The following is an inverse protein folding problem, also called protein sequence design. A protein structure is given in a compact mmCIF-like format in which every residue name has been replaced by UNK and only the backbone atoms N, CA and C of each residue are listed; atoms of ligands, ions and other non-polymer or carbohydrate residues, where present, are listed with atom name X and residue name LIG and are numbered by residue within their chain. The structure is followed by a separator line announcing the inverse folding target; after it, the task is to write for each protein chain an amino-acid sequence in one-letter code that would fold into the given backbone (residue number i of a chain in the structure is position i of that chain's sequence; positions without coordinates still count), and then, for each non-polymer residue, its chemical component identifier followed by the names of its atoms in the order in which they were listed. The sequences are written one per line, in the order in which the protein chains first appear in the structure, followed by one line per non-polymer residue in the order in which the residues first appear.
data_IF_209289157633
#
_entry.id   IF_209289157633
#
_cell.length_a   1.000
_cell.length_b   1.000
_cell.length_c   1.000
_cell.angle_alpha   90.00
_cell.angle_beta   90.00
_cell.angle_gamma   90.00
#
_symmetry.space_group_name_H-M   'P 1'
#
loop_
_entity.id
_entity.type
_entity.pdbx_description
1 polymer ?
#
# COMPACT_ATOMS: atom_id res chain seq x y z
N UNK A 1 -31.29 9.76 -23.84
CA UNK A 1 -30.51 10.10 -22.79
C UNK A 1 -31.24 10.44 -21.38
N UNK A 2 -31.51 9.28 -20.30
CA UNK A 2 -32.36 10.07 -19.31
C UNK A 2 -31.51 10.14 -18.54
N UNK A 3 -31.33 11.58 -17.59
CA UNK A 3 -30.97 11.81 -16.59
C UNK A 3 -32.01 11.12 -15.53
N UNK A 4 -31.53 10.22 -14.40
CA UNK A 4 -32.43 9.91 -13.12
C UNK A 4 -33.96 10.65 -13.64
N UNK A 5 -33.81 12.23 -13.06
CA UNK A 5 -34.83 12.97 -13.53
C UNK A 5 -35.81 13.66 -14.43
N UNK A 6 -34.75 13.55 -15.66
CA UNK A 6 -35.63 13.45 -17.09
C UNK A 6 -35.50 15.18 -17.36
N UNK A 7 -34.27 15.74 -16.76
CA UNK A 7 -34.17 16.96 -17.16
C UNK A 7 -32.64 17.09 -18.50
N UNK A 8 -32.37 17.85 -18.92
CA UNK A 8 -31.31 18.34 -19.57
C UNK A 8 -30.36 18.68 -18.92
N UNK A 9 -29.13 18.34 -18.32
CA UNK A 9 -28.08 18.83 -17.85
C UNK A 9 -26.41 18.99 -18.44
N UNK A 10 -25.98 20.57 -18.90
CA UNK A 10 -24.89 20.29 -19.16
C UNK A 10 -23.50 19.68 -18.80
N UNK A 11 -23.32 19.41 -17.55
CA UNK A 11 -22.51 18.37 -16.90
C UNK A 11 -22.65 16.94 -17.41
N UNK A 12 -24.19 16.54 -17.72
CA UNK A 12 -23.94 14.84 -18.25
C UNK A 12 -23.52 15.61 -19.40
N UNK A 13 -23.77 16.23 -20.12
CA UNK A 13 -23.54 16.36 -21.85
C UNK A 13 -21.87 16.33 -21.70
N UNK A 14 -21.33 17.12 -21.00
CA UNK A 14 -19.93 17.11 -20.74
C UNK A 14 -19.00 15.77 -20.34
N UNK A 15 -19.57 15.04 -19.33
CA UNK A 15 -19.29 13.88 -19.09
C UNK A 15 -19.30 12.51 -20.24
N UNK A 16 -20.73 12.74 -20.84
CA UNK A 16 -20.66 11.73 -22.06
C UNK A 16 -19.71 12.04 -23.05
N UNK A 17 -19.41 14.07 -23.84
CA UNK A 17 -18.52 13.70 -24.78
C UNK A 17 -17.02 13.34 -24.19
N UNK A 18 -17.04 13.30 -22.78
CA UNK A 18 -15.49 13.12 -22.59
C UNK A 18 -15.15 11.35 -22.30
N UNK A 19 -16.37 10.88 -22.21
CA UNK A 19 -16.64 9.79 -22.44
C UNK A 19 -16.64 8.76 -23.91
N UNK A 20 -17.33 9.53 -25.17
CA UNK A 20 -17.00 9.16 -26.24
C UNK A 20 -15.38 8.91 -26.82
N UNK A 21 -15.24 10.38 -26.36
CA UNK A 21 -13.66 10.43 -26.42
C UNK A 21 -12.72 9.97 -26.47
N UNK A 22 -13.05 9.49 -25.21
CA UNK A 22 -12.11 8.52 -23.63
C UNK A 22 -12.13 6.93 -24.50
N UNK A 23 -13.73 6.66 -25.16
CA UNK A 23 -13.30 4.95 -26.09
C UNK A 23 -12.77 5.57 -27.09
N UNK A 24 -13.12 6.61 -27.55
CA UNK A 24 -12.14 6.35 -29.22
C UNK A 24 -10.63 6.55 -29.07
N UNK A 25 -10.12 7.10 -27.92
CA UNK A 25 -8.82 7.31 -27.73
C UNK A 25 -8.04 5.92 -26.92
N UNK A 26 -8.82 5.09 -26.75
CA UNK A 26 -8.39 3.83 -25.96
C UNK A 26 -8.07 2.94 -27.18
N UNK A 27 -8.59 3.04 -28.47
CA UNK A 27 -8.70 2.79 -29.27
C UNK A 27 -7.86 2.92 -30.98
N UNK A 28 -6.80 3.98 -30.31
CA UNK A 28 -5.94 4.99 -30.67
C UNK A 28 -6.15 6.18 -32.11
N UNK A 29 -7.39 6.64 -31.90
CA UNK A 29 -7.85 7.72 -32.24
C UNK A 29 -7.96 8.54 -31.13
N UNK A 30 -6.50 9.26 -31.17
CA UNK A 30 -5.72 10.28 -30.36
C UNK A 30 -6.54 11.60 -30.37
N UNK A 31 -6.95 12.13 -32.07
CA UNK A 31 -7.45 13.15 -31.60
C UNK A 31 -9.12 13.26 -32.23
N UNK A 32 -9.69 12.41 -31.85
CA UNK A 32 -11.04 11.77 -31.78
C UNK A 32 -11.93 13.61 -31.36
N UNK A 33 -12.69 13.56 -31.50
CA UNK A 33 -14.03 14.82 -31.63
C UNK A 33 -15.15 14.43 -31.57
N UNK A 34 -16.37 14.87 -30.68
CA UNK A 34 -17.49 14.34 -30.85
C UNK A 34 -17.92 15.88 -31.01
N UNK A 35 -18.51 15.97 -31.77
CA UNK A 35 -20.06 17.27 -31.77
C UNK A 35 -20.94 17.02 -31.30
N UNK A 36 -21.84 17.76 -31.13
CA UNK A 36 -22.91 17.65 -30.73
C UNK A 36 -24.00 19.06 -30.90
N UNK A 37 -24.89 18.18 -31.24
CA UNK A 37 -26.59 18.38 -32.14
C UNK A 37 -27.07 18.70 -31.12
N UNK A 38 -27.98 19.97 -30.54
CA UNK A 38 -29.17 19.77 -29.38
C UNK A 38 -30.00 20.39 -29.99
N UNK A 39 -31.17 19.95 -30.95
CA UNK A 39 -32.45 20.93 -31.37
C UNK A 39 -33.16 20.84 -30.26
N UNK A 40 -33.82 21.89 -30.17
CA UNK A 40 -35.13 21.98 -29.45
C UNK A 40 -36.28 22.05 -29.87
N UNK A 41 -37.33 21.01 -29.26
CA UNK A 41 -38.51 20.91 -29.72
C UNK A 41 -39.38 21.91 -28.54
N UNK A 42 -39.55 22.88 -28.83
CA UNK A 42 -40.49 23.95 -27.70
C UNK A 42 -42.08 23.69 -27.63
N UNK A 43 -42.27 23.06 -28.20
CA UNK A 43 -44.26 22.62 -28.05
C UNK A 43 -44.26 21.34 -27.08
N UNK A 44 -43.07 20.52 -27.21
CA UNK A 44 -42.80 19.39 -26.15
C UNK A 44 -42.27 19.35 -25.02
N UNK A 45 -41.41 20.84 -24.84
CA UNK A 45 -40.58 21.09 -24.14
C UNK A 45 -39.64 20.06 -24.02
N UNK A 46 -39.34 19.27 -25.32
CA UNK A 46 -37.77 18.11 -25.21
C UNK A 46 -36.75 18.73 -25.88
N UNK A 47 -35.49 18.66 -25.32
CA UNK A 47 -34.27 18.58 -25.90
C UNK A 47 -33.78 17.50 -26.80
N UNK A 48 -33.01 17.21 -27.91
CA UNK A 48 -33.10 16.00 -28.50
C UNK A 48 -31.34 16.12 -28.36
N UNK A 49 -30.51 15.05 -28.09
CA UNK A 49 -29.23 15.26 -28.00
C UNK A 49 -28.72 13.98 -29.09
N UNK A 50 -27.70 14.57 -30.24
CA UNK A 50 -27.08 13.90 -31.23
C UNK A 50 -25.76 14.06 -30.99
N UNK A 51 -25.05 12.79 -30.39
CA UNK A 51 -23.49 12.81 -30.49
C UNK A 51 -22.89 12.65 -32.12
N UNK A 52 -21.99 13.23 -32.74
CA UNK A 52 -21.19 13.16 -33.92
C UNK A 52 -19.99 13.18 -33.90
N UNK A 53 -19.51 11.28 -33.83
CA UNK A 53 -18.00 11.31 -33.46
C UNK A 53 -17.30 11.58 -35.14
N UNK A 54 -16.53 12.27 -34.70
CA UNK A 54 -15.17 12.24 -36.05
C UNK A 54 -13.86 11.55 -35.33
N UNK A 55 -13.28 10.60 -35.74
CA UNK A 55 -12.68 9.59 -35.45
C UNK A 55 -11.10 9.73 -35.70
N UNK A 56 -10.98 10.70 -36.66
CA UNK A 56 -9.96 10.98 -37.37
C UNK A 56 -8.83 9.63 -37.74
N UNK A 57 -7.50 9.95 -37.91
CA UNK A 57 -6.67 8.39 -38.12
C UNK A 57 -5.81 7.76 -36.70
N UNK A 58 -5.63 6.71 -36.71
CA UNK A 58 -5.46 6.30 -35.45
C UNK A 58 -3.72 6.67 -35.71
N UNK A 59 -3.68 7.02 -33.98
CA UNK A 59 -1.81 7.30 -34.28
C UNK A 59 -1.01 6.82 -33.48
N UNK A 60 -0.03 6.51 -34.07
CA UNK A 60 1.38 5.68 -33.07
C UNK A 60 2.42 6.71 -32.41
N UNK A 61 2.93 6.33 -31.40
CA UNK A 61 4.12 6.88 -30.64
C UNK A 61 5.53 6.69 -31.12
N UNK A 62 5.69 7.94 -31.66
CA UNK A 62 7.28 7.98 -32.36
C UNK A 62 8.26 8.02 -31.37
N UNK A 63 7.97 8.99 -30.39
CA UNK A 63 8.76 9.20 -29.05
C UNK A 63 8.23 9.23 -28.42
N UNK A 64 8.99 9.14 -26.70
CA UNK A 64 8.49 9.37 -25.60
C UNK A 64 9.58 10.46 -25.01
N UNK A 65 9.32 11.61 -24.38
CA UNK A 65 10.16 12.95 -24.24
C UNK A 65 9.99 13.12 -22.61
N UNK A 66 10.87 13.12 -21.71
CA UNK A 66 11.14 13.57 -20.35
C UNK A 66 11.26 15.03 -20.20
N UNK A 67 10.56 15.66 -19.86
CA UNK A 67 11.13 17.10 -19.36
C UNK A 67 10.34 17.91 -17.80
N UNK A 68 11.89 18.19 -17.52
CA UNK A 68 11.64 18.83 -15.94
C UNK A 68 11.77 18.05 -14.58
N UNK A 69 12.43 17.00 -15.22
CA UNK A 69 13.06 15.93 -14.35
C UNK A 69 14.71 16.08 -14.02
N UNK A 70 15.03 17.01 -13.11
CA UNK A 70 16.37 17.50 -12.51
C UNK A 70 17.19 16.49 -11.70
N UNK A 71 16.60 15.97 -11.21
CA UNK A 71 17.12 15.09 -10.21
C UNK A 71 16.92 13.46 -10.21
N UNK A 72 15.51 13.14 -10.63
CA UNK A 72 14.84 12.26 -10.84
C UNK A 72 15.18 11.68 -11.97
N UNK A 73 16.01 9.82 -12.23
CA UNK A 73 16.54 9.40 -13.81
C UNK A 73 15.62 9.33 -14.66
N UNK A 74 15.76 9.35 -16.12
CA UNK A 74 14.55 8.94 -17.04
C UNK A 74 13.95 7.66 -16.75
N UNK A 75 14.97 6.26 -16.32
CA UNK A 75 14.31 4.95 -16.13
C UNK A 75 13.33 4.98 -14.89
N UNK A 76 13.34 5.39 -14.10
CA UNK A 76 12.23 6.15 -13.19
C UNK A 76 11.10 6.13 -13.51
N UNK A 77 11.14 7.30 -14.41
CA UNK A 77 9.84 7.87 -15.11
C UNK A 77 9.35 6.75 -16.06
N UNK A 78 10.21 6.51 -17.26
CA UNK A 78 10.06 5.37 -18.29
C UNK A 78 9.19 3.88 -17.51
N UNK A 79 9.48 3.24 -16.32
CA UNK A 79 8.87 2.41 -16.08
C UNK A 79 7.76 2.50 -15.80
N UNK A 80 7.28 3.69 -14.90
CA UNK A 80 5.67 3.81 -14.99
C UNK A 80 4.95 4.01 -16.04
N UNK A 81 5.57 4.35 -17.25
CA UNK A 81 4.42 4.35 -18.31
C UNK A 81 4.28 3.52 -18.66
N UNK A 82 3.07 2.95 -19.49
CA UNK A 82 2.29 1.97 -19.95
C UNK A 82 2.45 1.89 -21.38
N UNK A 83 3.08 2.99 -22.16
CA UNK A 83 3.11 3.46 -23.64
C UNK A 83 4.31 3.68 -23.66
N UNK A 84 5.02 3.09 -24.99
CA UNK A 84 6.58 3.09 -25.53
C UNK A 84 6.50 3.71 -27.15
N UNK A 85 7.71 3.80 -27.10
CA UNK A 85 7.94 4.27 -28.88
C UNK A 85 7.33 3.29 -29.74
N UNK A 86 7.02 3.64 -30.47
CA UNK A 86 6.20 2.99 -31.73
C UNK A 86 5.27 1.98 -31.42
N UNK A 87 4.38 2.56 -30.16
CA UNK A 87 3.21 1.76 -29.34
C UNK A 87 2.03 2.42 -30.19
N UNK A 88 0.87 1.78 -30.75
CA UNK A 88 -0.11 2.85 -30.80
C UNK A 88 -0.67 3.24 -29.80
N UNK A 89 -1.07 4.30 -30.21
CA UNK A 89 -2.07 5.27 -28.91
C UNK A 89 -3.10 4.73 -28.43
N UNK A 90 -2.99 4.32 -26.78
CA UNK A 90 -3.93 3.88 -26.69
C UNK A 90 -4.49 5.11 -24.79
N UNK A 91 -5.37 5.40 -25.13
CA UNK A 91 -5.69 6.54 -24.18
C UNK A 91 -6.21 6.10 -22.34
N UNK A 92 -6.44 4.53 -22.67
CA UNK A 92 -6.44 4.16 -20.97
C UNK A 92 -5.03 3.74 -20.37
N UNK A 93 -3.88 3.55 -21.48
CA UNK A 93 -2.64 3.33 -20.79
C UNK A 93 -2.04 4.66 -20.99
N UNK A 94 -2.44 5.96 -21.22
CA UNK A 94 -1.85 6.75 -21.12
C UNK A 94 -2.58 7.60 -19.31
N UNK A 95 -3.72 7.64 -19.21
CA UNK A 95 -4.04 7.77 -18.02
C UNK A 95 -3.52 6.83 -16.75
N UNK A 96 -3.94 5.52 -16.77
CA UNK A 96 -2.77 4.80 -16.08
C UNK A 96 -1.33 5.17 -15.88
N UNK A 97 -0.98 5.51 -17.28
CA UNK A 97 0.94 6.23 -16.91
C UNK A 97 1.01 7.60 -15.94
N UNK A 98 -0.20 8.00 -15.90
CA UNK A 98 -0.45 9.27 -15.31
C UNK A 98 -0.81 9.09 -14.14
N UNK A 99 -1.34 8.16 -13.37
CA UNK A 99 -1.74 7.98 -12.43
C UNK A 99 -0.65 7.28 -11.26
N UNK A 100 0.11 6.19 -12.19
CA UNK A 100 1.36 5.62 -11.84
C UNK A 100 3.08 6.96 -11.43
N UNK A 101 3.00 7.70 -12.20
CA UNK A 101 3.79 8.81 -12.33
C UNK A 101 3.30 9.89 -10.85
N UNK A 102 2.03 9.71 -10.78
CA UNK A 102 1.55 11.00 -9.61
C UNK A 102 1.58 10.06 -8.05
N UNK A 103 1.64 8.78 -7.99
CA UNK A 103 1.67 7.82 -7.37
C UNK A 103 3.13 7.59 -6.60
N UNK A 104 3.91 8.23 -7.14
CA UNK A 104 5.62 8.00 -6.90
C UNK A 104 5.77 9.24 -5.79
N UNK A 105 4.83 10.44 -6.15
CA UNK A 105 4.89 11.41 -5.04
C UNK A 105 6.50 12.21 -5.11
N UNK A 106 6.70 12.04 -6.09
CA UNK A 106 8.27 12.43 -6.26
C UNK A 106 8.05 13.98 -7.17
N UNK A 107 6.67 14.55 -7.66
CA UNK A 107 6.66 15.28 -8.54
C UNK A 107 5.32 15.80 -7.95
N UNK A 108 5.19 17.57 -7.68
CA UNK A 108 3.94 18.14 -7.41
C UNK A 108 3.11 18.13 -8.84
N UNK A 109 3.57 17.85 -10.18
CA UNK A 109 2.77 17.62 -11.12
C UNK A 109 3.58 17.00 -12.59
N UNK A 110 2.63 16.05 -12.54
CA UNK A 110 3.18 14.83 -13.78
C UNK A 110 2.04 14.44 -13.94
N UNK A 111 2.16 14.72 -15.81
CA UNK A 111 0.96 14.90 -16.61
C UNK A 111 1.42 14.74 -18.23
N UNK A 112 1.06 14.01 -18.87
CA UNK A 112 1.76 13.70 -20.33
C UNK A 112 0.32 13.88 -21.30
N UNK A 113 1.39 15.36 -22.49
CA UNK A 113 0.59 15.59 -23.47
C UNK A 113 1.13 14.83 -24.57
N UNK A 114 0.28 14.96 -25.40
CA UNK A 114 0.25 14.64 -26.80
C UNK A 114 0.72 15.60 -27.57
N UNK A 115 1.49 15.46 -28.48
CA UNK A 115 2.14 16.58 -29.27
C UNK A 115 1.84 16.00 -30.58
N UNK A 116 1.56 16.73 -31.83
CA UNK A 116 1.72 16.64 -33.00
C UNK A 116 3.10 16.40 -33.49
N UNK A 117 2.91 15.68 -34.64
CA UNK A 117 4.22 15.71 -35.44
C UNK A 117 4.26 15.85 -37.11
N UNK A 118 4.74 16.30 -38.09
CA UNK A 118 4.48 16.49 -39.71
C UNK A 118 3.63 15.78 -39.84
N UNK A 119 3.43 14.43 -39.28
CA UNK A 119 2.81 13.37 -40.01
C UNK A 119 1.46 12.68 -38.87
N UNK A 120 0.02 13.01 -39.69
CA UNK A 120 -1.23 12.77 -39.30
C UNK A 120 -1.19 11.18 -38.65
N UNK A 121 -0.51 10.69 -38.58
CA UNK A 121 -0.77 9.37 -38.22
C UNK A 121 0.61 9.09 -36.82
N UNK A 122 1.58 9.72 -36.37
CA UNK A 122 2.46 10.04 -35.18
C UNK A 122 2.12 11.14 -34.48
N UNK A 123 2.26 10.58 -33.12
CA UNK A 123 2.53 11.72 -32.30
C UNK A 123 4.14 11.69 -31.57
N UNK A 124 4.36 12.45 -30.76
CA UNK A 124 5.31 12.54 -29.89
C UNK A 124 4.85 12.57 -28.43
N UNK A 125 4.98 11.56 -27.41
CA UNK A 125 4.48 11.63 -25.99
C UNK A 125 5.36 12.50 -24.95
N UNK A 126 4.84 13.62 -24.70
CA UNK A 126 5.73 14.83 -23.79
C UNK A 126 5.25 14.69 -22.44
N UNK A 127 6.05 13.68 -21.36
CA UNK A 127 5.80 13.79 -20.14
C UNK A 127 7.14 15.16 -19.12
N UNK A 128 5.59 15.44 -19.05
CA UNK A 128 5.64 17.15 -18.01
C UNK A 128 6.01 16.68 -16.76
N UNK A 129 7.03 17.32 -15.85
CA UNK A 129 7.22 16.99 -14.68
C UNK A 129 7.95 18.37 -13.62
N UNK A 130 7.10 17.80 -12.45
CA UNK A 130 7.75 19.25 -11.67
C UNK A 130 8.44 18.61 -10.29
N UNK A 131 9.32 18.69 -10.35
CA UNK A 131 9.95 18.10 -9.17
C UNK A 131 9.57 18.75 -7.64
N UNK A 132 9.51 17.64 -6.74
CA UNK A 132 9.16 18.03 -5.44
C UNK A 132 10.08 17.94 -4.23
N UNK A 133 10.00 17.95 -3.47
CA UNK A 133 10.75 17.62 -2.59
C UNK A 133 10.73 16.09 -1.82
N UNK A 134 11.42 14.92 -2.22
CA UNK A 134 11.48 13.88 -1.56
C UNK A 134 12.02 13.54 -0.46
N UNK A 135 12.56 14.14 0.02
CA UNK A 135 12.62 13.88 1.95
C UNK A 135 11.62 14.96 2.36
N UNK A 136 11.50 14.22 3.60
CA UNK A 136 11.05 14.63 5.07
C UNK A 136 11.72 14.27 6.07
N UNK A 137 11.58 15.18 7.32
CA UNK A 137 11.93 15.32 8.67
C UNK A 137 10.75 15.78 9.51
N UNK A 138 11.06 14.55 10.15
CA UNK A 138 9.37 14.97 11.00
C UNK A 138 9.66 14.43 12.72
N UNK A 139 9.15 15.58 13.47
CA UNK A 139 9.25 15.25 15.01
C UNK A 139 7.92 14.95 15.68
N UNK A 140 7.58 14.31 16.62
CA UNK A 140 6.60 14.25 17.60
C UNK A 140 6.93 14.43 19.28
N UNK A 141 5.92 14.70 19.81
CA UNK A 141 5.97 14.27 21.41
C UNK A 141 4.31 13.77 21.44
N UNK A 142 4.02 13.01 22.56
CA UNK A 142 2.85 12.41 22.58
C UNK A 142 2.93 11.69 24.20
N UNK A 143 1.74 11.39 24.78
CA UNK A 143 1.43 10.91 26.07
C UNK A 143 0.27 10.00 25.91
N UNK A 144 0.51 8.48 26.24
CA UNK A 144 -0.36 7.83 26.34
C UNK A 144 -0.20 6.90 27.74
N UNK A 145 -1.12 6.12 27.80
CA UNK A 145 -1.25 5.21 29.42
C UNK A 145 -0.64 4.51 29.31
N UNK A 146 -0.02 3.41 28.43
CA UNK A 146 0.90 2.59 28.37
C UNK A 146 2.28 3.01 28.13
N UNK A 147 2.49 3.85 26.80
CA UNK A 147 3.62 4.71 26.75
C UNK A 147 4.47 5.97 27.81
N UNK A 148 3.16 6.22 28.06
CA UNK A 148 3.80 7.60 28.98
C UNK A 148 4.23 8.71 28.41
N UNK A 149 5.25 9.33 28.24
CA UNK A 149 5.90 10.82 27.89
C UNK A 149 6.72 10.30 27.14
N UNK A 150 6.41 10.33 25.27
CA UNK A 150 7.51 9.51 24.29
C UNK A 150 7.81 10.67 23.70
N UNK A 151 8.95 10.72 22.74
CA UNK A 151 9.36 11.69 21.65
C UNK A 151 9.53 11.00 20.63
N UNK A 152 9.41 10.81 19.36
CA UNK A 152 9.76 10.39 18.11
C UNK A 152 10.40 11.42 16.67
N UNK A 153 11.09 10.96 16.10
CA UNK A 153 11.73 11.79 15.16
C UNK A 153 11.91 10.58 13.82
N UNK A 154 11.83 11.17 12.89
CA UNK A 154 12.06 10.37 11.52
C UNK A 154 12.70 11.11 10.49
N UNK A 155 13.94 10.56 9.81
CA UNK A 155 14.23 11.03 8.42
C UNK A 155 13.97 9.82 7.39
N UNK A 156 13.08 10.53 6.37
CA UNK A 156 12.55 9.89 5.35
C UNK A 156 13.31 10.72 4.19
N UNK A 157 14.02 9.59 2.89
CA UNK A 157 14.36 10.05 1.15
C UNK A 157 13.28 9.10 0.79
N UNK A 158 12.30 9.51 -0.42
CA UNK A 158 11.36 8.27 -1.22
C UNK A 158 12.35 8.34 -2.68
N UNK A 159 13.13 8.98 -2.98
CA UNK A 159 13.73 9.20 -4.12
C UNK A 159 15.31 9.53 -3.89
N UNK A 160 16.18 8.58 -3.14
CA UNK A 160 17.22 8.45 -3.10
C UNK A 160 18.32 8.58 -4.05
N UNK A 161 19.32 9.03 -4.53
CA UNK A 161 20.34 9.56 -5.51
C UNK A 161 19.10 9.31 -6.92
N UNK A 162 17.60 10.08 -6.89
CA UNK A 162 17.13 9.89 -8.01
C UNK A 162 16.62 8.55 -8.86
N UNK A 163 16.74 7.87 -7.82
CA UNK A 163 16.91 6.40 -8.40
C UNK A 163 15.52 5.23 -8.11
N UNK A 164 14.50 6.62 -7.25
CA UNK A 164 13.10 5.74 -6.97
C UNK A 164 13.59 5.14 -5.53
N UNK A 165 14.96 5.05 -5.04
CA UNK A 165 14.97 3.78 -3.58
C UNK A 165 14.41 4.74 -2.65
N UNK A 166 13.71 4.20 -1.86
CA UNK A 166 13.30 4.83 -0.41
C UNK A 166 14.72 4.82 0.99
N UNK A 167 14.85 5.19 1.40
CA UNK A 167 15.76 5.13 2.86
C UNK A 167 15.05 6.04 3.74
N UNK A 168 14.64 5.18 4.91
CA UNK A 168 13.96 5.92 6.02
C UNK A 168 14.82 5.67 7.26
N UNK A 169 15.16 6.32 8.39
CA UNK A 169 15.31 6.30 9.85
C UNK A 169 14.21 6.73 10.99
N UNK A 170 13.93 5.91 11.87
CA UNK A 170 13.18 6.53 12.69
C UNK A 170 13.41 5.94 14.20
N UNK A 171 13.15 6.73 14.88
CA UNK A 171 13.55 6.46 16.31
C UNK A 171 12.24 6.92 17.24
N UNK A 172 11.99 6.15 18.35
CA UNK A 172 10.90 6.41 19.23
C UNK A 172 11.92 6.39 20.61
N UNK A 173 11.52 7.21 21.53
CA UNK A 173 11.66 6.73 23.42
C UNK A 173 10.96 7.27 23.87
N UNK A 174 10.18 6.28 25.02
CA UNK A 174 9.17 6.73 25.98
C UNK A 174 9.93 6.24 27.83
N UNK A 175 9.06 6.21 28.28
CA UNK A 175 9.13 5.42 29.62
C UNK A 175 9.28 3.50 29.47
N UNK A 176 8.27 3.28 28.54
CA UNK A 176 8.27 1.67 28.69
C UNK A 176 8.74 1.09 27.00
N UNK A 177 9.25 2.14 26.10
CA UNK A 177 9.10 1.53 24.68
C UNK A 177 10.47 2.35 24.49
N UNK A 178 11.35 1.80 23.79
CA UNK A 178 11.98 2.61 22.69
C UNK A 178 12.68 2.15 21.50
N UNK A 179 12.54 2.58 20.42
CA UNK A 179 12.97 1.60 19.05
C UNK A 179 13.49 2.66 18.21
N UNK A 180 14.34 2.05 17.61
CA UNK A 180 15.27 2.51 16.36
C UNK A 180 14.69 1.33 14.82
N UNK A 181 14.74 2.15 13.81
CA UNK A 181 14.27 1.52 13.18
C UNK A 181 15.09 1.83 11.26
N UNK A 182 15.82 1.34 10.63
CA UNK A 182 16.50 1.72 9.25
C UNK A 182 15.27 1.11 8.40
N UNK A 183 15.16 1.30 7.41
CA UNK A 183 14.13 0.83 6.49
C UNK A 183 15.15 1.32 5.17
N UNK A 184 15.02 0.10 4.27
CA UNK A 184 15.66 0.81 2.74
C UNK A 184 14.55 -0.06 2.03
N UNK A 185 14.35 0.51 0.87
CA UNK A 185 13.27 -0.35 -0.69
C UNK A 185 13.79 0.53 -1.43
N UNK A 186 13.39 -0.42 -2.42
CA UNK A 186 14.10 -1.04 -3.83
C UNK A 186 12.93 -1.30 -4.43
N UNK A 187 12.04 -0.47 -5.15
CA UNK A 187 11.09 -1.45 -5.91
C UNK A 187 11.09 -1.79 -7.08
N UNK A 188 12.61 -1.71 -7.65
CA UNK A 188 12.54 -1.82 -8.90
C UNK A 188 14.23 -2.76 -8.99
N UNK A 189 14.17 -3.95 -8.85
CA UNK A 189 15.89 -4.30 -8.65
C UNK A 189 16.14 -4.33 -10.57
N UNK A 190 17.24 -3.61 -10.84
CA UNK A 190 17.85 -3.51 -12.71
C UNK A 190 16.46 -3.08 -13.46
N UNK A 191 15.83 -2.79 -12.58
CA UNK A 191 14.27 -2.06 -13.46
C UNK A 191 12.97 -3.11 -13.97
N UNK A 192 13.75 -4.21 -13.46
CA UNK A 192 12.77 -5.19 -13.02
C UNK A 192 11.27 -4.78 -12.58
N UNK A 193 10.30 -5.95 -12.74
CA UNK A 193 9.23 -5.53 -11.47
C UNK A 193 10.05 -6.42 -10.01
N UNK A 194 10.82 -7.08 -9.80
CA UNK A 194 11.01 -7.22 -8.73
C UNK A 194 11.49 -6.10 -7.87
N UNK A 195 11.21 -6.12 -6.71
CA UNK A 195 10.88 -5.00 -5.71
C UNK A 195 11.77 -5.97 -4.42
N UNK A 196 13.14 -5.29 -4.13
CA UNK A 196 13.54 -5.70 -2.26
C UNK A 196 13.53 -4.40 -1.22
N UNK A 197 13.17 -5.05 -0.51
CA UNK A 197 13.21 -4.72 1.05
C UNK A 197 14.37 -4.82 2.26
N UNK A 198 14.72 -4.03 2.56
CA UNK A 198 15.68 -4.48 4.12
C UNK A 198 14.86 -3.66 5.27
N UNK A 199 15.26 -3.94 6.51
CA UNK A 199 14.86 -3.37 7.80
C UNK A 199 15.58 -3.74 8.98
N UNK A 200 16.07 -3.05 9.71
CA UNK A 200 17.14 -3.51 10.13
C UNK A 200 16.57 -2.70 11.60
N UNK A 201 16.10 -3.29 12.81
CA UNK A 201 15.73 -2.47 13.82
C UNK A 201 16.44 -3.24 15.17
N UNK A 202 16.49 -2.36 16.31
CA UNK A 202 16.63 -2.19 17.69
C UNK A 202 15.49 -1.90 18.61
N UNK A 203 14.85 -2.65 19.26
CA UNK A 203 13.22 -2.61 20.32
C UNK A 203 13.82 -2.87 22.03
N UNK A 204 13.46 -1.92 22.34
CA UNK A 204 13.64 -2.27 23.63
C UNK A 204 11.94 -1.85 24.41
N UNK A 205 11.30 -2.65 25.25
CA UNK A 205 10.41 -3.05 25.32
C UNK A 205 10.13 -3.24 26.95
N UNK A 206 9.26 -2.98 27.69
CA UNK A 206 8.97 -2.66 29.14
C UNK A 206 7.50 -3.39 29.49
N UNK A 207 7.06 -5.09 29.41
CA UNK A 207 5.79 -4.92 30.30
C UNK A 207 5.62 -5.09 31.21
N UNK A 208 4.40 -5.34 31.79
CA UNK A 208 4.31 -6.10 33.23
C UNK A 208 4.83 -7.02 34.05
N UNK A 209 5.06 -8.40 32.89
CA UNK A 209 5.32 -9.35 33.04
C UNK A 209 7.06 -9.51 32.58
N UNK A 210 7.67 -8.61 31.68
CA UNK A 210 8.27 -9.03 31.70
C UNK A 210 9.28 -7.21 30.68
N UNK A 211 10.64 -7.84 30.70
CA UNK A 211 11.63 -6.77 29.75
C UNK A 211 12.20 -7.56 28.42
N UNK A 212 11.69 -7.03 27.32
CA UNK A 212 12.51 -7.46 26.13
C UNK A 212 13.38 -6.64 25.51
N UNK A 213 14.38 -6.89 24.36
CA UNK A 213 15.53 -6.65 23.76
C UNK A 213 15.52 -7.18 22.88
N UNK A 214 14.86 -6.47 21.91
CA UNK A 214 14.91 -7.21 20.05
C UNK A 214 15.99 -6.59 19.36
N UNK A 215 16.76 -7.14 18.71
CA UNK A 215 17.96 -6.90 17.37
C UNK A 215 17.06 -7.49 16.29
N UNK A 216 17.04 -7.06 15.31
CA UNK A 216 16.46 -7.81 13.73
C UNK A 216 16.56 -6.73 12.56
N UNK A 217 16.85 -8.02 12.17
CA UNK A 217 16.99 -7.56 10.26
C UNK A 217 15.51 -8.16 9.56
N UNK A 218 14.97 -7.94 8.76
CA UNK A 218 13.76 -8.49 7.65
C UNK A 218 14.58 -7.79 6.20
N UNK A 219 14.54 -8.66 5.63
CA UNK A 219 14.36 -8.96 4.62
C UNK A 219 13.41 -9.18 3.61
N UNK A 220 12.72 -8.56 2.73
CA UNK A 220 11.89 -9.35 1.95
C UNK A 220 12.20 -8.89 0.35
N UNK A 221 11.60 -9.97 -0.90
CA UNK A 221 11.65 -9.45 -1.90
C UNK A 221 10.02 -9.50 -2.05
N UNK A 222 9.29 -8.60 -3.39
CA UNK A 222 8.44 -8.73 -3.94
C UNK A 222 8.27 -8.63 -5.11
N UNK A 223 6.92 -8.61 -5.98
CA UNK A 223 6.83 -9.14 -7.32
C UNK A 223 5.77 -8.67 -7.59
N UNK A 224 5.52 -7.88 -8.53
CA UNK A 224 3.55 -7.53 -8.72
C UNK A 224 3.00 -8.53 -9.67
N UNK A 225 1.91 -9.46 -9.85
CA UNK A 225 1.37 -10.30 -10.68
C UNK A 225 0.10 -9.41 -10.76
N UNK A 226 0.47 -8.87 -12.53
CA UNK A 226 -0.66 -7.78 -13.05
C UNK A 226 -1.27 -6.59 -12.41
N UNK A 227 -2.21 -6.34 -12.40
CA UNK A 227 -2.64 -4.78 -11.81
C UNK A 227 -2.90 -4.50 -10.76
N UNK A 228 -3.74 -5.56 -9.51
CA UNK A 228 -3.97 -5.54 -8.46
C UNK A 228 -3.20 -6.35 -7.47
N UNK A 229 -2.82 -7.42 -7.84
CA UNK A 229 -2.11 -8.27 -7.27
C UNK A 229 -0.20 -8.40 -7.11
N UNK A 230 -0.14 -8.62 -5.79
CA UNK A 230 1.27 -8.89 -5.31
C UNK A 230 1.63 -9.96 -4.62
N UNK A 231 2.44 -10.02 -5.43
CA UNK A 231 3.38 -11.34 -4.11
C UNK A 231 4.25 -11.01 -3.07
N UNK A 232 4.71 -11.69 -2.09
CA UNK A 232 6.15 -11.35 -1.37
C UNK A 232 6.59 -12.06 -0.64
N UNK A 233 7.65 -12.79 -0.41
CA UNK A 233 8.55 -13.63 0.25
C UNK A 233 9.69 -12.58 1.60
N UNK A 234 9.47 -12.83 2.31
CA UNK A 234 10.53 -12.50 3.37
C UNK A 234 11.36 -13.24 4.16
N UNK A 235 12.37 -13.11 5.05
CA UNK A 235 13.23 -13.76 6.01
C UNK A 235 13.38 -12.74 7.24
N UNK A 236 13.27 -12.95 7.91
CA UNK A 236 13.02 -11.81 9.47
C UNK A 236 13.80 -12.97 10.31
N UNK A 237 15.31 -12.28 11.20
CA UNK A 237 16.26 -12.76 11.41
C UNK A 237 16.11 -11.96 13.31
N UNK A 238 15.71 -12.17 14.25
CA UNK A 238 15.58 -11.82 15.20
C UNK A 238 16.27 -12.40 16.59
N UNK A 239 17.29 -11.58 17.14
CA UNK A 239 17.79 -11.72 18.62
C UNK A 239 17.14 -11.22 19.45
N UNK A 240 16.64 -11.47 20.47
CA UNK A 240 15.77 -11.25 21.34
C UNK A 240 16.53 -11.61 22.82
N UNK A 241 16.33 -11.00 23.44
CA UNK A 241 16.53 -11.19 25.29
C UNK A 241 15.17 -11.05 26.05
N UNK A 242 14.36 -11.56 26.85
CA UNK A 242 13.72 -11.79 28.00
C UNK A 242 14.25 -11.82 28.87
N UNK A 243 14.04 -10.46 30.26
CA UNK A 243 15.26 -10.50 31.18
C UNK A 243 13.93 -10.20 32.06
N UNK A 244 14.08 -10.21 33.28
CA UNK A 244 13.37 -9.27 34.70
C UNK A 244 11.92 -9.58 34.66
N UNK A 245 11.50 -11.16 34.73
CA UNK A 245 10.67 -11.82 34.53
C UNK A 245 10.53 -12.29 36.22
N UNK A 246 9.22 -11.92 36.64
CA UNK A 246 8.79 -12.22 38.07
C UNK A 246 8.50 -13.76 38.27
N UNK A 247 9.01 -14.10 39.14
CA UNK A 247 9.03 -15.43 39.85
C UNK A 247 7.50 -15.80 39.88
N UNK A 248 6.73 -14.93 39.82
CA UNK A 248 4.91 -15.00 39.72
C UNK A 248 4.47 -15.38 38.15
N UNK A 249 5.45 -14.92 37.27
CA UNK A 249 4.84 -14.74 35.85
C UNK A 249 4.70 -16.41 35.63
N UNK A 250 4.12 -16.68 34.35
CA UNK A 250 3.84 -18.15 33.88
C UNK A 250 4.69 -18.65 33.42
N UNK A 251 4.75 -20.38 33.41
CA UNK A 251 5.66 -20.65 32.84
C UNK A 251 6.17 -20.47 31.16
N UNK A 252 4.99 -20.15 30.44
CA UNK A 252 4.85 -19.84 29.46
C UNK A 252 6.35 -18.62 28.74
N UNK A 253 6.07 -17.81 30.21
CA UNK A 253 7.39 -16.53 29.52
C UNK A 253 8.74 -17.00 30.17
N UNK A 254 8.88 -17.96 31.49
CA UNK A 254 10.14 -18.44 31.86
C UNK A 254 11.14 -19.26 31.02
N UNK A 255 9.84 -20.21 29.88
CA UNK A 255 10.95 -20.96 28.99
C UNK A 255 11.57 -20.26 28.19
N UNK A 256 11.12 -18.91 27.87
CA UNK A 256 12.12 -17.84 26.82
C UNK A 256 12.83 -16.97 27.58
N UNK A 257 13.15 -17.34 29.04
CA UNK A 257 14.20 -16.74 29.86
C UNK A 257 15.33 -16.41 28.88
N UNK A 258 15.93 -15.33 29.19
CA UNK A 258 17.44 -14.94 28.14
C UNK A 258 17.74 -14.65 27.07
N UNK A 259 18.67 -15.08 26.16
CA UNK A 259 18.96 -14.97 25.42
C UNK A 259 18.09 -15.97 24.13
N UNK A 260 17.50 -15.96 22.61
CA UNK A 260 16.95 -16.37 21.87
C UNK A 260 17.24 -15.93 20.06
N UNK A 261 16.99 -16.47 19.20
CA UNK A 261 17.07 -16.16 17.80
C UNK A 261 15.96 -16.88 17.41
N UNK A 262 15.01 -15.77 16.76
CA UNK A 262 14.06 -15.66 16.02
C UNK A 262 14.34 -16.07 14.34
N UNK A 263 13.94 -16.87 13.86
CA UNK A 263 14.67 -17.01 12.18
C UNK A 263 13.31 -17.72 11.66
N UNK A 264 12.48 -16.83 11.03
CA UNK A 264 11.23 -16.85 10.29
C UNK A 264 11.27 -16.64 8.51
N UNK A 265 10.79 -17.42 7.85
CA UNK A 265 10.02 -17.15 6.41
C UNK A 265 8.46 -16.81 5.99
N UNK A 266 8.55 -15.79 5.73
CA UNK A 266 6.94 -15.41 5.57
C UNK A 266 7.06 -15.10 3.89
N UNK A 267 5.83 -15.67 3.67
CA UNK A 267 5.30 -15.44 2.21
C UNK A 267 3.96 -14.88 2.27
N UNK A 268 3.51 -14.01 1.18
CA UNK A 268 2.47 -13.70 1.54
C UNK A 268 1.65 -13.19 -0.59
N UNK A 269 0.58 -13.40 -0.08
CA UNK A 269 -0.50 -12.69 -1.38
C UNK A 269 -1.34 -11.69 -0.98
N UNK A 270 -1.20 -10.03 -2.01
CA UNK A 270 -1.92 -9.14 -1.54
C UNK A 270 -2.76 -8.67 -2.84
N UNK A 271 -3.99 -8.46 -2.61
CA UNK A 271 -4.89 -7.93 -3.47
C UNK A 271 -5.30 -6.86 -3.57
N UNK A 272 -5.46 -5.60 -4.09
CA UNK A 272 -5.20 -4.36 -3.71
C UNK A 272 -6.30 -3.70 -5.22
N UNK A 273 -7.52 -3.52 -4.85
CA UNK A 273 -8.11 -2.59 -6.21
C UNK A 273 -8.68 -1.09 -5.80
N UNK A 274 -8.26 -1.02 -4.23
CA UNK A 274 -9.00 0.30 -3.95
C UNK A 274 -8.57 1.66 -4.82
N UNK A 275 -9.78 2.42 -5.05
CA UNK A 275 -9.07 3.69 -5.98
C UNK A 275 -7.85 4.49 -5.30
N UNK A 276 -7.79 4.49 -4.11
CA UNK A 276 -6.75 5.70 -2.90
C UNK A 276 -6.19 4.55 -1.61
N UNK A 277 -4.94 4.20 -1.91
CA UNK A 277 -4.19 4.07 -0.74
C UNK A 277 -4.50 4.49 0.46
N UNK A 278 -4.79 6.30 0.86
CA UNK A 278 -5.36 6.61 1.71
C UNK A 278 -5.92 6.85 2.36
N UNK A 279 -7.14 6.96 1.73
CA UNK A 279 -8.25 7.54 1.97
C UNK A 279 -9.03 6.59 0.80
N UNK A 280 -9.27 5.32 0.74
CA UNK A 280 -9.99 4.27 0.02
C UNK A 280 -11.58 4.65 0.24
N UNK A 281 -12.27 4.92 -0.93
CA UNK A 281 -13.48 4.99 -1.21
C UNK A 281 -14.65 3.73 -1.63
N UNK A 282 -13.50 3.53 -2.35
CA UNK A 282 -14.34 1.93 -3.23
C UNK A 282 -12.92 0.56 -3.41
N UNK A 283 -13.21 -0.42 -3.66
CA UNK A 283 -12.74 -1.44 -3.60
C UNK A 283 -13.02 -2.57 -2.68
N UNK A 284 -11.40 -3.45 -2.57
CA UNK A 284 -11.36 -4.75 -2.05
C UNK A 284 -10.36 -4.67 -2.01
N UNK A 285 -9.37 -5.06 -0.91
CA UNK A 285 -8.19 -5.56 0.06
C UNK A 285 -8.23 -6.82 0.59
N UNK A 286 -7.30 -7.25 -0.18
CA UNK A 286 -7.49 -9.04 0.15
C UNK A 286 -5.78 -9.16 0.32
N UNK A 287 -5.48 -10.23 1.72
CA UNK A 287 -4.37 -10.47 2.28
C UNK A 287 -4.51 -12.06 2.73
N UNK A 288 -3.63 -12.97 2.24
CA UNK A 288 -3.19 -14.11 2.87
C UNK A 288 -1.83 -14.10 3.06
N UNK A 289 -1.59 -14.18 3.80
CA UNK A 289 0.11 -14.85 4.96
C UNK A 289 0.29 -15.96 5.28
N UNK A 290 1.64 -16.51 5.69
CA UNK A 290 1.75 -17.30 6.67
C UNK A 290 3.18 -17.11 6.62
N UNK A 291 3.33 -17.25 8.08
CA UNK A 291 4.91 -17.59 8.46
C UNK A 291 5.30 -18.59 8.93
N UNK A 292 6.27 -19.33 8.77
CA UNK A 292 6.99 -20.64 9.04
C UNK A 292 8.09 -20.43 10.15
N UNK A 293 8.35 -20.01 11.72
CA UNK A 293 9.63 -20.25 12.06
C UNK A 293 9.91 -21.43 12.64
N UNK A 294 11.58 -20.94 12.52
CA UNK A 294 12.04 -22.71 13.55
C UNK A 294 12.40 -23.91 12.76
N UNK A 295 12.55 -24.89 13.24
CA UNK A 295 12.46 -25.95 12.37
C UNK A 295 14.44 -26.37 11.90
N UNK A 296 13.91 -26.39 10.32
CA UNK A 296 14.70 -26.51 9.28
C UNK A 296 15.67 -25.24 9.04
N UNK A 297 14.97 -24.10 9.65
CA UNK A 297 15.61 -23.04 9.20
C UNK A 297 16.29 -22.08 10.40
N UNK A 298 16.22 -22.82 11.60
CA UNK A 298 17.02 -22.83 12.56
C UNK A 298 16.08 -21.47 13.64
N UNK A 299 16.33 -21.80 14.91
CA UNK A 299 16.64 -20.45 15.65
C UNK A 299 15.58 -21.27 16.73
N UNK A 300 14.96 -20.59 17.48
CA UNK A 300 14.60 -21.19 18.92
C UNK A 300 12.92 -21.03 18.90
N UNK A 301 12.37 -20.01 18.18
CA UNK A 301 10.93 -20.59 17.99
C UNK A 301 10.71 -21.15 16.77
N UNK A 302 9.44 -22.14 17.39
CA UNK A 302 8.63 -23.04 16.61
C UNK A 302 7.43 -23.10 16.34
N UNK A 303 7.33 -21.90 14.92
CA UNK A 303 5.38 -21.99 14.69
C UNK A 303 5.04 -22.01 13.41
N UNK A 304 4.24 -22.56 12.77
CA UNK A 304 3.52 -22.02 11.83
C UNK A 304 2.10 -21.03 11.47
N UNK A 305 1.85 -19.72 11.04
CA UNK A 305 0.87 -18.52 11.49
C UNK A 305 0.74 -18.46 10.13
N UNK A 306 -0.47 -19.20 9.50
CA UNK A 306 -1.36 -18.78 8.79
C UNK A 306 -2.33 -17.31 8.75
N UNK A 307 -2.60 -16.51 8.11
CA UNK A 307 -3.56 -15.31 8.47
C UNK A 307 -4.13 -15.33 6.84
N UNK A 308 -5.21 -14.77 7.11
CA UNK A 308 -6.37 -14.50 6.27
C UNK A 308 -7.19 -12.97 6.56
N UNK A 309 -7.21 -12.00 5.72
CA UNK A 309 -7.57 -10.67 5.83
C UNK A 309 -8.24 -10.21 4.60
N UNK A 310 -9.61 -9.50 4.53
CA UNK A 310 -10.50 -9.01 3.46
C UNK A 310 -11.02 -7.56 4.28
N UNK A 311 -10.91 -6.84 3.31
CA UNK A 311 -11.35 -5.45 3.00
C UNK A 311 -11.90 -4.95 2.51
N UNK A 312 -13.38 -4.38 2.74
CA UNK A 312 -14.01 -3.93 1.42
C UNK A 312 -14.35 -2.50 1.78
N UNK A 313 -14.91 -1.28 0.89
CA UNK A 313 -14.76 0.21 0.74
C UNK A 313 -16.02 0.11 -0.12
N UNK A 314 -17.30 0.84 0.29
CA UNK A 314 -18.25 1.05 -0.56
C UNK A 314 -18.56 2.65 -0.40
N UNK A 315 -18.76 3.26 -1.23
CA UNK A 315 -19.26 4.52 -0.89
C UNK A 315 -21.16 4.84 -1.26
N UNK A 316 -21.38 5.09 0.19
CA UNK A 316 -22.97 4.94 0.16
C UNK A 316 -23.24 6.35 -0.57
N UNK A 317 -24.97 6.56 -0.95
CA UNK A 317 -25.60 7.50 -1.18
C UNK A 317 -24.94 8.53 -2.53
N UNK A 318 -24.26 7.51 -3.53
CA UNK A 318 -22.90 8.59 -4.27
C UNK A 318 -22.51 9.56 -4.05
N UNK A 319 -22.39 9.63 -2.33
CA UNK A 319 -21.43 10.85 -1.74
C UNK A 319 -19.88 10.44 -1.05
N UNK A 320 -18.83 10.53 -1.52
CA UNK A 320 -17.85 10.55 -0.90
C UNK A 320 -17.38 10.52 -0.19
N UNK A 321 -18.22 11.07 0.92
CA UNK A 321 -18.01 11.42 2.62
C UNK A 321 -18.77 10.46 3.23
N UNK A 322 -19.15 9.72 2.66
CA UNK A 322 -20.32 8.50 3.44
C UNK A 322 -19.65 7.49 2.92
N UNK A 323 -18.12 6.48 3.82
CA UNK A 323 -17.96 5.17 3.04
C UNK A 323 -18.22 3.98 4.30
N UNK A 324 -19.02 3.15 3.23
CA UNK A 324 -18.88 1.95 4.47
C UNK A 324 -17.84 0.94 4.26
N UNK A 325 -17.62 0.71 6.07
CA UNK A 325 -16.00 -0.01 5.40
C UNK A 325 -16.24 -1.43 6.48
N UNK A 326 -15.60 -2.11 5.82
CA UNK A 326 -15.70 -3.43 6.43
C UNK A 326 -14.72 -4.14 6.53
N UNK A 327 -13.94 -4.85 7.67
CA UNK A 327 -12.73 -5.98 7.90
C UNK A 327 -13.63 -7.45 8.48
N UNK A 328 -12.67 -7.89 7.70
CA UNK A 328 -13.05 -9.18 8.64
C UNK A 328 -11.22 -10.02 8.28
N UNK A 329 -10.68 -10.51 9.86
CA UNK A 329 -9.36 -11.33 9.39
C UNK A 329 -9.52 -12.63 10.61
N UNK A 330 -8.91 -13.28 9.84
CA UNK A 330 -8.66 -14.92 10.26
C UNK A 330 -7.46 -15.41 10.45
N UNK A 331 -7.05 -15.91 11.61
CA UNK A 331 -5.55 -16.91 11.72
C UNK A 331 -5.49 -17.82 12.60
N UNK A 332 -4.63 -18.37 12.43
CA UNK A 332 -4.03 -19.47 13.29
C UNK A 332 -2.96 -19.37 13.62
N UNK A 333 -2.21 -19.69 14.77
CA UNK A 333 -1.05 -20.19 15.00
C UNK A 333 -0.39 -21.74 15.82
N UNK A 334 0.24 -22.65 15.14
CA UNK A 334 0.25 -23.31 15.29
C UNK A 334 1.60 -24.21 15.90
N UNK A 335 1.53 -25.30 16.57
CA UNK A 335 2.83 -25.42 17.22
C UNK A 335 4.13 -26.49 16.02
N UNK A 336 4.60 -26.11 15.59
CA UNK A 336 5.64 -27.44 14.30
C UNK A 336 7.24 -28.27 15.20
N UNK A 337 6.87 -27.94 16.92
CA UNK A 337 8.17 -28.91 17.63
C UNK A 337 6.79 -29.11 19.23
N UNK A 338 7.75 -29.74 19.47
CA UNK A 338 7.36 -29.92 21.20
C UNK A 338 7.48 -28.77 22.04
N UNK A 339 8.46 -27.29 21.64
CA UNK A 339 8.14 -26.37 22.34
C UNK A 339 6.67 -25.65 21.84
N UNK A 340 6.14 -24.93 22.94
CA UNK A 340 4.94 -23.70 23.23
C UNK A 340 5.46 -22.99 22.01
N UNK A 341 4.09 -22.16 21.06
CA UNK A 341 4.56 -20.87 20.57
C UNK A 341 4.75 -19.78 21.45
N UNK A 342 5.62 -18.80 21.06
CA UNK A 342 6.01 -17.73 22.29
C UNK A 342 4.88 -16.94 22.14
N UNK A 343 4.84 -16.55 23.59
CA UNK A 343 3.48 -15.84 23.78
C UNK A 343 3.59 -14.24 22.80
N UNK A 344 4.29 -13.89 22.48
CA UNK A 344 4.33 -12.82 21.55
C UNK A 344 4.29 -12.91 20.41
N UNK A 345 4.22 -13.94 19.38
CA UNK A 345 3.53 -14.41 18.04
C UNK A 345 2.34 -15.06 18.42
N UNK A 346 1.55 -15.08 19.28
CA UNK A 346 0.41 -15.36 19.79
C UNK A 346 -0.99 -14.14 19.29
N UNK A 347 -1.63 -14.57 19.23
CA UNK A 347 -3.11 -13.34 18.88
C UNK A 347 -3.71 -13.15 20.10
N UNK A 348 -3.70 -11.65 20.27
CA UNK A 348 -4.02 -10.59 21.38
C UNK A 348 -5.37 -10.16 20.63
N UNK A 349 -6.40 -9.82 20.82
CA UNK A 349 -7.59 -9.34 20.34
C UNK A 349 -8.16 -8.55 21.65
N UNK A 350 -8.66 -7.18 21.55
CA UNK A 350 -8.34 -6.09 21.89
C UNK A 350 -7.86 -4.92 21.59
N UNK A 351 -7.95 -3.30 22.58
CA UNK A 351 -7.48 -2.64 22.23
C UNK A 351 -7.43 -1.63 20.72
N UNK A 352 -7.19 -0.39 20.19
CA UNK A 352 -7.39 0.67 19.55
C UNK A 352 -7.44 -0.17 18.13
N UNK A 353 -6.87 -0.91 17.60
CA UNK A 353 -6.26 -1.84 16.38
C UNK A 353 -6.93 -2.45 16.22
N UNK A 354 -8.15 -3.28 16.96
CA UNK A 354 -8.92 -4.26 16.95
C UNK A 354 -10.75 -4.22 17.36
N UNK A 355 -10.75 -4.99 18.68
CA UNK A 355 -12.33 -4.27 19.33
C UNK A 355 -11.78 -3.69 20.10
N UNK A 356 -12.71 -2.73 19.92
CA UNK A 356 -12.28 -1.42 20.93
C UNK A 356 -13.01 -1.79 22.54
N UNK A 357 -12.23 -2.66 22.91
CA UNK A 357 -12.59 -3.48 24.44
C UNK A 357 -11.24 -3.50 25.07
N UNK A 358 -11.12 -3.57 26.42
CA UNK A 358 -9.97 -3.68 27.23
C UNK A 358 -9.38 -4.87 26.62
N UNK A 359 -8.31 -5.19 26.58
CA UNK A 359 -7.44 -6.74 26.21
C UNK A 359 -7.43 -7.66 27.01
N UNK A 360 -6.95 -7.26 28.74
CA UNK A 360 -7.35 -7.45 29.53
C UNK A 360 -8.29 -8.64 29.60
N UNK A 361 -9.50 -8.01 29.47
CA UNK A 361 -10.93 -8.73 29.37
C UNK A 361 -11.11 -9.90 28.55
N UNK A 362 -10.17 -9.95 27.25
CA UNK A 362 -10.64 -10.64 25.96
C UNK A 362 -9.33 -11.91 25.74
N UNK A 363 -7.95 -11.47 26.58
CA UNK A 363 -7.30 -12.54 26.22
C UNK A 363 -7.34 -13.58 26.81
N UNK A 364 -7.04 -14.97 26.98
CA UNK A 364 -7.19 -16.02 27.23
C UNK A 364 -5.98 -15.73 28.86
N UNK A 365 -5.94 -16.32 29.95
CA UNK A 365 -5.01 -15.90 31.03
C UNK A 365 -4.76 -17.22 31.10
N UNK A 366 -3.46 -17.41 32.25
CA UNK A 366 -2.75 -18.54 32.75
C UNK A 366 -3.50 -18.93 33.97
N UNK A 367 -4.13 -19.72 34.22
CA UNK A 367 -5.14 -20.21 35.47
C UNK A 367 -4.70 -19.84 36.99
N UNK A 368 -3.20 -19.97 37.30
CA UNK A 368 -3.01 -19.65 38.19
C UNK A 368 -1.85 -18.10 38.39
N UNK A 369 -1.80 -17.26 37.53
CA UNK A 369 -0.88 -16.29 37.37
C UNK A 369 -1.41 -14.90 37.03
N UNK A 370 -2.63 -14.94 36.63
CA UNK A 370 -3.60 -13.79 35.80
C UNK A 370 -2.92 -13.14 34.48
N UNK A 371 -1.13 -14.08 34.34
CA UNK A 371 -0.86 -13.48 33.19
C UNK A 371 -1.93 -13.40 31.53
N UNK A 372 -1.50 -12.38 30.76
CA UNK A 372 -2.26 -12.83 29.40
C UNK A 372 -1.28 -13.35 28.55
N UNK A 373 -2.49 -14.72 27.95
CA UNK A 373 -1.25 -15.66 27.18
C UNK A 373 -1.17 -15.47 25.99
N UNK A 374 -2.76 -15.17 25.14
CA UNK A 374 -2.76 -14.70 23.99
C UNK A 374 -3.62 -16.01 23.44
N UNK A 375 -4.08 -15.84 21.96
CA UNK A 375 -5.02 -16.95 21.82
C UNK A 375 -3.84 -17.90 20.24
N UNK A 376 -3.87 -18.84 20.34
CA UNK A 376 -3.85 -19.67 19.13
C UNK A 376 -4.77 -19.89 18.14
N UNK A 377 -5.57 -18.84 18.01
CA UNK A 377 -6.63 -18.65 16.72
C UNK A 377 -7.29 -17.09 16.93
N UNK A 378 -7.52 -16.39 15.75
CA UNK A 378 -8.18 -15.62 15.59
C UNK A 378 -9.42 -15.84 14.34
N UNK A 379 -10.80 -15.79 14.75
CA UNK A 379 -11.95 -15.13 13.88
C UNK A 379 -12.47 -14.05 13.83
#
# INVERSE_FOLDING_TARGET
YKDSNGYFSLTVLQDDIKALTDFYGNYGYAFAEVDVDTPKNDEEGIINVFYVPHKKQKVHIRRVVTQGNTRTRDNVIFRELRLADGDQFDGSKLRRSNERLNRLRYFTQADTTIVPTDKDDEVDLRVNLKEDRTGAIMGGVGYSTFYQFGVSGSIQERNLFGRGYSLGLQGFVSGKSSYLDLSFVNPRIYDTDFGFSNNSYAIWEEWDDFKKKTIGNTIRLFHPIGEYTSVSVGYRLDRYTLFDIPDTASRAYKEYEGKNLSSVVSTSITYDSTDSRERPTSGVVGRVSMEYGGGGIGGNDNFFKPIGELQSFHTLFRNPNHIFHWRGRVGGVFENSNKPVPVFDRFFIGGIDSLRYDSEDLAPRAPKYHDELGGDRMG
#
